data_IF_498749586573
#
_entry.id   IF_498749586573
#
_cell.length_a   1.000
_cell.length_b   1.000
_cell.length_c   1.000
_cell.angle_alpha   90.00
_cell.angle_beta   90.00
_cell.angle_gamma   90.00
#
_symmetry.space_group_name_H-M   'P 1'
#
loop_
_entity.id
_entity.type
_entity.pdbx_description
1 polymer ?
#
# COMPACT_ATOMS: atom_id res chain seq x y z
N UNK A 1 -8.17 0.12 -4.00
CA UNK A 1 -7.55 0.52 -2.57
C UNK A 1 -8.85 0.92 -1.08
N UNK A 2 -8.59 0.38 -0.28
CA UNK A 2 -9.52 0.70 0.66
C UNK A 2 -8.79 1.63 2.08
N UNK A 3 -8.86 2.85 1.97
CA UNK A 3 -8.11 3.59 2.95
C UNK A 3 -9.17 4.82 3.65
N UNK A 4 -8.59 4.97 5.38
CA UNK A 4 -9.34 5.81 5.85
C UNK A 4 -8.57 7.16 5.25
N UNK A 5 -10.05 7.72 5.01
CA UNK A 5 -9.92 9.84 4.58
C UNK A 5 -9.29 9.93 5.01
N UNK A 6 -9.01 10.40 6.26
CA UNK A 6 -8.23 11.09 7.04
C UNK A 6 -7.23 10.40 7.28
N UNK A 7 -6.80 9.61 6.97
CA UNK A 7 -4.87 9.06 6.73
C UNK A 7 -4.53 9.19 5.52
N UNK A 8 -5.50 9.37 4.31
CA UNK A 8 -4.88 9.57 3.02
C UNK A 8 -4.97 11.45 3.09
N UNK A 9 -5.64 12.02 4.01
CA UNK A 9 -5.25 13.39 3.77
C UNK A 9 -4.59 13.85 4.79
N UNK A 10 -3.97 12.88 5.54
CA UNK A 10 -2.47 12.77 6.61
C UNK A 10 -1.23 12.98 6.10
N UNK A 11 -1.37 11.86 4.80
CA UNK A 11 -0.42 11.67 4.16
C UNK A 11 -0.04 12.45 3.05
N UNK A 12 -1.00 13.55 2.15
CA UNK A 12 -0.42 14.63 1.51
C UNK A 12 -1.93 15.05 1.57
N UNK A 13 -2.38 16.33 0.94
CA UNK A 13 -3.23 17.02 0.45
C UNK A 13 -4.27 16.63 -0.87
N UNK A 14 -2.97 15.40 -1.52
CA UNK A 14 -3.73 15.06 -3.32
C UNK A 14 -2.42 14.15 -3.29
N UNK A 15 -2.89 12.50 -2.34
CA UNK A 15 -1.47 11.54 -3.09
C UNK A 15 -2.41 10.91 -4.26
N UNK A 16 -1.85 10.67 -5.81
CA UNK A 16 -1.79 10.42 -6.83
C UNK A 16 -1.98 8.29 -6.35
N UNK A 17 -3.20 7.78 -6.73
CA UNK A 17 -3.49 6.53 -6.46
C UNK A 17 -2.32 5.65 -7.31
N UNK A 18 -1.70 4.87 -6.28
CA UNK A 18 -0.91 3.80 -6.17
C UNK A 18 0.79 5.07 -5.61
N UNK A 19 0.09 6.08 -4.99
CA UNK A 19 2.02 6.66 -4.70
C UNK A 19 1.65 6.58 -3.49
N UNK A 20 1.02 6.02 -2.63
CA UNK A 20 0.87 5.92 -1.08
C UNK A 20 0.21 4.88 -0.46
N UNK A 21 0.45 4.54 0.34
CA UNK A 21 0.65 3.04 1.57
C UNK A 21 -0.79 3.63 2.16
N UNK A 22 -1.50 2.86 1.89
CA UNK A 22 -3.70 1.96 2.92
C UNK A 22 -3.05 1.03 3.66
N UNK A 23 -4.42 0.73 4.57
CA UNK A 23 -4.57 -0.26 4.85
C UNK A 23 -4.36 -1.44 4.06
N UNK A 24 -5.20 -1.81 2.87
CA UNK A 24 -5.07 -2.87 2.19
C UNK A 24 -5.07 -2.07 0.60
N UNK A 25 -3.36 -2.67 0.62
CA UNK A 25 -3.46 -2.38 -0.85
C UNK A 25 -3.23 -3.88 -2.22
N UNK A 26 -3.60 -3.35 -3.23
CA UNK A 26 -3.21 -4.73 -3.96
C UNK A 26 -2.40 -4.00 -5.30
N UNK A 27 -1.32 -4.76 -5.52
CA UNK A 27 0.01 -4.46 -6.49
C UNK A 27 -0.46 -5.90 -7.62
N UNK A 28 -0.59 -5.14 -8.63
CA UNK A 28 -0.46 -6.07 -9.71
C UNK A 28 0.91 -6.78 -10.33
N UNK A 29 0.79 -8.10 -10.51
CA UNK A 29 1.74 -8.42 -10.39
C UNK A 29 2.81 -7.69 -12.00
N UNK A 30 2.79 -7.01 -12.71
CA UNK A 30 3.26 -6.10 -13.63
C UNK A 30 3.88 -4.84 -13.28
N UNK A 31 3.68 -4.61 -11.26
CA UNK A 31 3.84 -3.50 -11.01
C UNK A 31 5.71 -4.44 -10.02
N UNK A 32 5.39 -5.46 -10.28
CA UNK A 32 6.68 -6.17 -9.77
C UNK A 32 6.76 -7.28 -8.48
N UNK A 33 7.04 -7.53 -7.60
CA UNK A 33 7.11 -8.72 -6.74
C UNK A 33 7.08 -8.04 -5.41
N UNK A 34 6.42 -7.79 -4.38
CA UNK A 34 6.38 -7.37 -2.99
C UNK A 34 7.59 -7.61 -2.55
N UNK A 35 8.12 -7.27 -1.78
CA UNK A 35 9.23 -7.71 -0.88
C UNK A 35 9.19 -8.32 0.57
N UNK A 36 9.54 -9.39 1.35
CA UNK A 36 9.52 -9.08 2.23
C UNK A 36 9.12 -8.28 2.93
N UNK A 37 7.42 -8.16 4.44
CA UNK A 37 7.63 -6.98 5.00
C UNK A 37 7.28 -7.33 6.34
N UNK A 38 7.26 -6.55 7.30
CA UNK A 38 7.75 -7.25 8.39
C UNK A 38 6.15 -7.52 9.25
N UNK A 39 6.18 -7.85 10.20
CA UNK A 39 4.95 -8.83 11.28
C UNK A 39 4.54 -6.89 11.62
N UNK A 40 3.11 -6.98 11.47
CA UNK A 40 1.83 -8.19 11.81
C UNK A 40 1.52 -7.85 9.94
N UNK A 41 2.84 -7.29 9.20
CA UNK A 41 1.82 -7.11 7.36
C UNK A 41 1.48 -8.56 7.12
N UNK A 42 0.64 -8.76 6.39
CA UNK A 42 0.37 -9.91 5.50
C UNK A 42 0.50 -9.56 4.22
N UNK A 43 1.13 -10.75 3.24
CA UNK A 43 1.16 -10.62 1.98
C UNK A 43 0.30 -11.93 1.36
N UNK A 44 -0.78 -11.61 0.92
CA UNK A 44 -1.80 -12.92 0.12
C UNK A 44 -1.63 -12.89 -1.35
N UNK A 45 -1.53 -14.17 -2.18
CA UNK A 45 -1.22 -14.05 -3.73
C UNK A 45 -2.51 -13.97 -4.31
N UNK A 46 -2.90 -13.28 -5.33
CA UNK A 46 -4.24 -13.35 -5.47
C UNK A 46 -4.12 -14.29 -7.48
N UNK A 47 -3.95 -15.59 -7.05
CA UNK A 47 -3.47 -16.28 -8.03
C UNK A 47 -2.42 -15.62 -8.56
N UNK A 48 -2.06 -15.96 -10.16
CA UNK A 48 -1.49 -14.67 -10.72
C UNK A 48 -1.11 -13.56 -11.19
N UNK A 49 -2.59 -13.03 -10.84
CA UNK A 49 -2.86 -11.58 -10.86
C UNK A 49 -1.81 -10.13 -10.24
N UNK A 50 -1.68 -10.91 -9.08
CA UNK A 50 -1.17 -10.22 -8.16
C UNK A 50 -1.18 -10.44 -6.56
N UNK A 51 -0.99 -9.30 -5.68
CA UNK A 51 -0.12 -9.53 -4.39
C UNK A 51 -1.28 -8.70 -3.68
N UNK A 52 -1.95 -8.90 -2.81
CA UNK A 52 -3.01 -8.14 -1.49
C UNK A 52 -2.18 -7.78 -0.44
N UNK A 53 -1.39 -6.78 -0.25
CA UNK A 53 -0.88 -6.03 1.31
C UNK A 53 -1.66 -5.88 2.35
N UNK A 54 -2.11 -6.24 3.49
CA UNK A 54 -2.56 -5.62 4.60
C UNK A 54 -1.31 -5.32 5.73
N UNK A 55 -1.34 -3.85 5.93
CA UNK A 55 -0.95 -3.64 7.09
C UNK A 55 -1.06 -4.65 8.40
N UNK A 56 -2.07 -4.38 8.69
CA UNK A 56 -2.89 -5.26 10.35
C UNK A 56 -4.06 -5.58 9.90
N UNK A 57 -4.39 -6.94 10.80
CA UNK A 57 -5.80 -7.71 10.72
C UNK A 57 -6.82 -6.63 11.22
N UNK A 58 -6.68 -5.95 12.42
CA UNK A 58 -7.29 -5.15 13.15
C UNK A 58 -7.46 -4.01 11.81
N UNK A 59 -8.42 -3.22 12.14
CA UNK A 59 -8.57 -1.80 11.71
C UNK A 59 -7.94 -0.78 11.70
N UNK A 60 -7.14 -0.74 10.43
CA UNK A 60 -6.19 0.88 10.56
C UNK A 60 -6.83 1.63 10.99
N UNK A 61 -5.98 2.93 11.88
CA UNK A 61 -6.40 4.36 11.84
C UNK A 61 -5.23 4.98 12.32
N UNK A 62 -5.10 6.40 11.74
CA UNK A 62 -4.48 7.17 11.75
C UNK A 62 -4.31 7.69 12.99
N UNK A 63 -4.86 7.52 14.22
CA UNK A 63 -4.97 7.93 15.52
C UNK A 63 -4.17 6.81 16.27
N UNK A 64 -3.88 5.82 15.80
CA UNK A 64 -2.86 4.97 16.74
C UNK A 64 -1.25 5.00 16.28
N UNK A 65 -0.67 5.55 16.99
CA UNK A 65 0.97 6.11 16.89
C UNK A 65 1.65 4.95 16.13
N UNK A 66 1.01 3.43 16.27
CA UNK A 66 2.11 2.32 15.57
C UNK A 66 1.64 2.03 14.22
N UNK A 67 0.47 1.93 14.35
CA UNK A 67 -0.28 2.06 13.13
C UNK A 67 0.32 3.03 11.66
N UNK A 68 0.44 4.40 12.45
CA UNK A 68 1.43 5.12 11.66
C UNK A 68 2.45 4.77 11.18
N UNK A 69 3.49 4.36 12.13
CA UNK A 69 4.96 3.90 12.19
C UNK A 69 5.54 2.66 11.02
N UNK A 70 3.95 2.08 11.34
CA UNK A 70 4.32 0.45 10.54
C UNK A 70 3.71 1.00 9.38
N UNK A 71 3.05 1.56 8.61
CA UNK A 71 2.58 2.68 7.46
C UNK A 71 3.99 3.17 6.76
N UNK A 72 4.45 4.09 7.64
CA UNK A 72 5.77 4.80 7.05
C UNK A 72 6.51 3.57 6.94
N UNK A 73 7.16 3.02 7.46
CA UNK A 73 8.64 1.54 7.20
C UNK A 73 7.87 0.65 6.30
N UNK A 74 6.55 -0.02 6.01
CA UNK A 74 6.16 -0.06 4.83
C UNK A 74 6.30 0.32 3.43
N UNK A 75 5.91 1.76 3.35
CA UNK A 75 6.32 2.48 2.88
C UNK A 75 7.90 2.80 2.15
N UNK A 76 8.33 2.62 2.77
CA UNK A 76 10.18 2.68 2.80
C UNK A 76 10.42 1.63 1.93
N UNK A 77 10.00 0.78 2.37
CA UNK A 77 10.07 -0.80 1.72
C UNK A 77 9.39 -1.20 0.70
N UNK A 78 8.34 -0.59 0.17
CA UNK A 78 7.78 -0.52 -1.02
C UNK A 78 8.38 0.22 -1.93
N UNK A 79 8.53 1.95 -1.84
CA UNK A 79 9.21 2.80 -2.40
C UNK A 79 10.88 2.16 -2.75
N UNK A 80 11.38 1.58 -1.88
CA UNK A 80 12.68 1.26 -2.30
C UNK A 80 12.61 0.09 -3.46
N UNK A 81 11.51 -0.99 -3.40
CA UNK A 81 11.01 -1.82 -4.13
C UNK A 81 10.29 -1.50 -5.90
N UNK A 82 10.32 -0.22 -5.76
CA UNK A 82 9.84 0.59 -7.02
C UNK A 82 8.84 0.50 -7.28
N UNK A 83 7.73 0.01 -6.33
CA UNK A 83 6.27 -1.11 -6.46
C UNK A 83 5.30 1.01 -5.83
N UNK A 84 5.92 2.10 -5.51
CA UNK A 84 4.84 3.13 -5.09
C UNK A 84 5.20 4.19 -6.66
N UNK A 85 4.76 3.97 -7.53
CA UNK A 85 4.77 4.85 -9.18
C UNK A 85 2.82 5.24 -9.24
N UNK A 86 2.99 6.16 -10.18
CA UNK A 86 1.91 6.73 -10.40
C UNK A 86 1.06 5.55 -10.79
N UNK A 87 -0.22 5.21 -10.98
CA UNK A 87 -0.63 4.48 -11.87
C UNK A 87 -0.73 4.72 -13.08
N UNK A 88 -0.45 4.23 -14.16
CA UNK A 88 -0.35 4.58 -15.71
C UNK A 88 -1.49 4.49 -16.23
N UNK A 89 -2.13 5.21 -16.73
CA UNK A 89 -3.74 5.39 -17.45
C UNK A 89 -3.56 3.93 -18.07
N UNK A 90 -4.79 3.22 -18.35
CA UNK A 90 -4.77 2.21 -18.91
C UNK A 90 -4.76 2.78 -20.18
N UNK A 91 -4.29 1.96 -21.33
CA UNK A 91 -4.32 2.29 -22.49
C UNK A 91 -5.13 2.64 -23.68
N UNK A 92 -5.59 3.36 -23.95
CA UNK A 92 -7.07 3.69 -24.58
C UNK A 92 -6.54 3.19 -25.91
N UNK A 93 -7.40 2.16 -26.01
CA UNK A 93 -7.27 1.78 -27.64
C UNK A 93 -7.54 2.16 -29.00
#
# INVERSE_FOLDING_TARGET
>A
MATSEAHRDSVTDKAKPGTFVGWAMYFSRLRGKVPPLPAPVRIEPVEDKGTLVILTPERFTASNPEHVALAAHVHELLDRAELLRPLQPWPAG
#
